data_IF_596616011674
#
_entry.id   IF_596616011674
#
_cell.length_a   1.000
_cell.length_b   1.000
_cell.length_c   1.000
_cell.angle_alpha   90.00
_cell.angle_beta   90.00
_cell.angle_gamma   90.00
#
_symmetry.space_group_name_H-M   'P 1'
#
loop_
_entity.id
_entity.type
_entity.pdbx_description
1 polymer ?
#
# COMPACT_ATOMS: atom_id res chain seq x y z
N UNK A 1 -25.80 -3.93 15.84
CA UNK A 1 -25.01 -2.63 15.83
C UNK A 1 -23.43 -2.64 16.00
N UNK A 2 -22.77 -4.05 16.23
CA UNK A 2 -21.30 -4.34 15.89
C UNK A 2 -21.08 -4.53 14.52
N UNK A 3 -22.00 -5.30 14.17
CA UNK A 3 -21.68 -6.11 12.62
C UNK A 3 -21.92 -5.27 11.32
N UNK A 4 -22.88 -4.27 11.74
CA UNK A 4 -22.91 -3.03 10.55
C UNK A 4 -21.78 -2.06 10.71
N UNK A 5 -21.08 -1.51 12.00
CA UNK A 5 -20.07 -0.60 12.32
C UNK A 5 -18.94 -1.61 11.22
N UNK A 6 -18.71 -2.76 11.69
CA UNK A 6 -17.45 -3.56 11.27
C UNK A 6 -17.69 -3.43 9.66
N UNK A 7 -18.98 -4.12 9.00
CA UNK A 7 -18.88 -3.46 7.31
C UNK A 7 -18.72 -2.31 6.67
N UNK A 8 -19.14 -1.00 7.85
CA UNK A 8 -18.90 -0.02 7.47
C UNK A 8 -17.27 0.41 6.98
N UNK A 9 -16.76 -0.24 8.15
CA UNK A 9 -15.05 0.25 8.40
C UNK A 9 -14.47 -0.64 6.97
N UNK A 10 -15.13 -2.06 6.84
CA UNK A 10 -14.63 -2.35 5.97
C UNK A 10 -14.05 -2.11 4.30
N UNK A 11 -15.30 -1.10 4.28
CA UNK A 11 -15.95 -0.13 3.09
C UNK A 11 -15.43 1.06 3.27
N UNK A 12 -15.92 1.65 4.45
CA UNK A 12 -15.16 3.05 4.51
C UNK A 12 -13.84 2.78 4.06
N UNK A 13 -12.93 2.86 5.02
CA UNK A 13 -11.49 2.89 5.20
C UNK A 13 -11.09 3.02 3.46
N UNK A 14 -10.88 1.61 3.16
CA UNK A 14 -10.52 1.58 2.02
C UNK A 14 -10.94 2.36 0.67
N UNK A 15 -12.41 2.83 0.59
CA UNK A 15 -12.77 3.90 -0.43
C UNK A 15 -12.13 5.06 0.06
N UNK A 16 -12.41 5.71 1.32
CA UNK A 16 -11.46 6.98 1.58
C UNK A 16 -9.86 6.90 1.28
N UNK A 17 -9.08 5.94 1.59
CA UNK A 17 -7.84 6.15 1.42
C UNK A 17 -7.59 6.17 -0.44
N UNK A 18 -8.42 5.43 -1.15
CA UNK A 18 -8.06 4.75 -2.47
C UNK A 18 -8.47 6.76 -2.75
N UNK A 19 -9.72 7.40 -2.59
CA UNK A 19 -10.20 8.82 -2.63
C UNK A 19 -9.01 9.90 -2.50
N UNK A 20 -8.51 9.99 -1.06
CA UNK A 20 -7.60 11.00 -0.95
C UNK A 20 -6.13 10.78 -1.86
N UNK A 21 -5.86 9.22 -1.99
CA UNK A 21 -4.74 9.06 -2.50
C UNK A 21 -4.80 9.08 -3.89
N UNK A 22 -5.66 9.37 -4.74
CA UNK A 22 -6.09 9.79 -6.47
C UNK A 22 -5.39 11.33 -6.43
N UNK A 23 -5.32 11.84 -5.35
CA UNK A 23 -5.28 13.62 -5.76
C UNK A 23 -3.84 13.58 -4.95
N UNK A 24 -2.92 12.28 -4.57
CA UNK A 24 -1.51 12.66 -4.31
C UNK A 24 -0.37 13.09 -5.00
N UNK A 25 0.25 14.45 -4.88
CA UNK A 25 1.23 14.79 -6.30
C UNK A 25 2.31 13.94 -6.21
N UNK A 26 2.26 13.47 -7.66
CA UNK A 26 3.70 12.93 -7.84
C UNK A 26 4.57 13.70 -8.28
N UNK A 27 5.55 13.58 -7.95
CA UNK A 27 7.37 14.68 -8.24
C UNK A 27 8.21 13.58 -8.19
N UNK A 28 9.38 13.46 -8.39
CA UNK A 28 11.04 13.00 -8.14
C UNK A 28 11.79 14.01 -8.04
N UNK A 29 12.73 13.26 -7.62
CA UNK A 29 14.27 14.29 -7.18
C UNK A 29 14.38 15.25 -8.07
N UNK A 30 15.10 16.94 -7.66
CA UNK A 30 14.62 16.72 -6.41
C UNK A 30 13.78 16.96 -5.27
N UNK A 31 13.86 16.96 -4.38
CA UNK A 31 12.47 16.72 -3.75
C UNK A 31 11.85 17.90 -3.14
N UNK A 32 12.87 18.88 -2.85
CA UNK A 32 12.79 20.24 -2.88
C UNK A 32 12.07 20.91 -3.74
N UNK A 33 12.27 20.56 -4.76
CA UNK A 33 12.00 21.55 -6.18
C UNK A 33 10.82 21.21 -6.63
N UNK A 34 10.14 19.94 -6.68
CA UNK A 34 8.95 19.42 -6.86
C UNK A 34 8.04 19.31 -5.72
N UNK A 35 8.29 19.01 -4.39
CA UNK A 35 7.44 19.67 -3.27
C UNK A 35 6.55 20.97 -3.10
N UNK A 36 7.69 21.55 -3.62
CA UNK A 36 7.21 22.95 -3.10
C UNK A 36 5.71 23.75 -3.59
N UNK A 37 5.71 23.23 -5.18
CA UNK A 37 4.68 23.58 -5.43
C UNK A 37 3.37 23.02 -5.52
N UNK A 38 3.37 22.12 -4.57
CA UNK A 38 2.20 21.14 -4.12
C UNK A 38 1.81 21.22 -2.42
N UNK A 39 2.84 22.22 -1.52
CA UNK A 39 3.00 21.91 -0.22
C UNK A 39 1.77 22.22 0.44
N UNK A 40 0.83 23.25 -0.38
CA UNK A 40 -0.18 23.24 0.33
C UNK A 40 -1.01 22.36 0.44
N UNK A 41 -1.04 21.15 -0.47
CA UNK A 41 -2.22 19.84 -0.09
C UNK A 41 -1.33 19.19 0.06
N UNK A 42 0.25 18.80 0.04
CA UNK A 42 0.75 17.80 0.55
C UNK A 42 0.46 17.53 2.04
N UNK A 43 0.66 18.52 2.96
CA UNK A 43 0.47 18.64 4.63
C UNK A 43 -0.92 17.94 4.42
N UNK A 44 -2.29 18.86 4.37
CA UNK A 44 -2.97 18.75 4.73
C UNK A 44 -3.42 16.73 4.41
N UNK A 45 -3.19 16.37 2.98
CA UNK A 45 -3.31 14.76 2.58
C UNK A 45 -2.83 13.98 3.62
N UNK A 46 -1.39 14.28 4.10
CA UNK A 46 -0.78 13.20 5.27
C UNK A 46 -1.04 13.18 6.75
N UNK A 47 -1.52 14.86 6.95
CA UNK A 47 -2.49 14.57 8.04
C UNK A 47 -3.71 13.44 8.00
N UNK A 48 -4.60 13.69 6.83
CA UNK A 48 -5.71 12.46 6.54
C UNK A 48 -5.21 11.11 6.61
N UNK A 49 -4.00 11.03 6.02
CA UNK A 49 -3.70 9.48 5.83
C UNK A 49 -2.46 9.11 7.22
N UNK A 50 -2.83 10.05 8.27
CA UNK A 50 -2.73 9.68 9.27
C UNK A 50 -3.60 8.74 10.72
N UNK A 51 -4.41 8.92 10.13
CA UNK A 51 -5.63 8.52 10.39
C UNK A 51 -6.23 7.37 9.59
N UNK A 52 -6.10 7.47 8.20
CA UNK A 52 -6.95 6.57 7.47
C UNK A 52 -6.10 5.68 7.33
N UNK A 53 -4.54 5.54 7.31
CA UNK A 53 -4.02 4.39 7.43
C UNK A 53 -4.56 3.10 8.36
N UNK A 54 -3.79 3.82 9.81
CA UNK A 54 -4.46 2.93 10.86
C UNK A 54 -5.72 2.36 10.49
N UNK A 55 -7.35 3.19 10.30
CA UNK A 55 -8.05 2.57 10.01
C UNK A 55 -8.13 1.54 8.49
N UNK A 56 -7.16 1.75 7.34
CA UNK A 56 -6.91 0.91 6.69
C UNK A 56 -6.84 -0.70 6.93
N UNK A 57 -5.60 -0.30 7.74
CA UNK A 57 -4.85 -1.87 8.79
C UNK A 57 -6.36 -2.44 9.68
N UNK A 58 -6.85 -1.33 10.28
CA UNK A 58 -7.89 -2.38 11.07
C UNK A 58 -8.67 -2.52 9.95
N UNK A 59 -9.58 -2.22 8.95
CA UNK A 59 -10.54 -2.58 8.33
C UNK A 59 -10.17 -4.13 7.99
N UNK A 60 -8.58 -3.84 6.73
CA UNK A 60 -8.11 -5.39 6.67
C UNK A 60 -8.17 -6.42 7.62
N UNK A 61 -7.90 -6.00 9.29
CA UNK A 61 -7.86 -7.02 10.02
C UNK A 61 -9.49 -7.34 10.48
N UNK A 62 -10.51 -6.61 10.67
CA UNK A 62 -11.66 -6.72 10.83
C UNK A 62 -12.41 -7.71 10.02
N UNK A 63 -11.99 -7.37 8.04
CA UNK A 63 -11.93 -8.34 7.19
C UNK A 63 -11.81 -10.01 7.04
N UNK A 64 -10.60 -10.42 7.62
CA UNK A 64 -10.13 -11.77 8.13
C UNK A 64 -10.23 -12.21 9.50
N UNK A 65 -11.12 -11.28 10.43
CA UNK A 65 -11.00 -12.19 11.87
C UNK A 65 -11.61 -13.22 11.99
N UNK A 66 -12.71 -13.45 11.31
CA UNK A 66 -13.63 -14.83 11.48
C UNK A 66 -13.37 -15.61 11.08
N UNK A 67 -12.06 -15.79 10.00
CA UNK A 67 -11.65 -16.59 9.37
C UNK A 67 -10.48 -17.33 10.51
N UNK A 68 -10.79 -18.90 10.69
CA UNK A 68 -10.31 -19.21 11.45
C UNK A 68 -9.05 -20.70 10.60
N UNK A 69 -7.85 -19.54 10.14
CA UNK A 69 -6.43 -20.62 10.31
C UNK A 69 -5.68 -20.05 10.32
N UNK A 70 -4.17 -20.59 9.26
CA UNK A 70 -3.06 -20.75 9.98
C UNK A 70 -2.97 -18.84 8.36
N UNK A 71 -3.06 -19.24 7.95
CA UNK A 71 -3.03 -18.15 6.61
C UNK A 71 -3.78 -16.85 7.23
N UNK A 72 -5.10 -17.03 7.65
CA UNK A 72 -5.82 -15.69 8.69
C UNK A 72 -4.76 -15.38 9.31
N UNK A 73 -4.11 -16.17 10.25
CA UNK A 73 -3.38 -15.64 11.85
C UNK A 73 -2.16 -14.88 11.04
N UNK A 74 -1.18 -15.07 10.10
CA UNK A 74 -0.23 -14.35 9.25
C UNK A 74 -0.70 -13.11 8.97
N UNK A 75 -1.79 -13.16 8.15
CA UNK A 75 -2.47 -11.87 7.87
C UNK A 75 -2.96 -10.73 9.45
N UNK A 76 -3.13 -11.17 10.11
CA UNK A 76 -3.41 -10.19 11.19
C UNK A 76 -2.51 -10.22 11.63
N UNK A 77 -1.15 -11.01 12.19
CA UNK A 77 0.47 -10.27 12.41
C UNK A 77 0.60 -9.19 11.24
N UNK A 78 0.75 -9.57 10.04
CA UNK A 78 1.44 -8.51 9.66
C UNK A 78 0.65 -7.46 9.37
N UNK A 79 -0.74 -7.16 9.48
CA UNK A 79 -1.35 -5.99 9.66
C UNK A 79 -1.18 -5.03 10.97
N UNK A 80 -1.03 -6.39 12.20
CA UNK A 80 -0.72 -5.62 13.75
C UNK A 80 1.12 -4.80 13.18
N UNK A 81 2.15 -4.98 12.37
CA UNK A 81 3.01 -4.96 11.88
C UNK A 81 2.75 -3.59 10.78
N UNK A 82 2.09 -3.91 9.57
CA UNK A 82 1.65 -2.71 9.17
C UNK A 82 1.01 -1.79 9.69
N UNK A 83 0.51 -1.53 10.78
CA UNK A 83 -0.23 0.06 10.56
C UNK A 83 0.53 0.93 11.48
N UNK A 84 1.98 0.21 12.72
CA UNK A 84 2.92 1.38 12.84
C UNK A 84 3.76 1.83 12.09
N UNK A 85 4.41 0.90 11.37
CA UNK A 85 5.45 0.93 10.28
C UNK A 85 4.87 1.83 9.38
N UNK A 86 3.76 1.32 8.35
CA UNK A 86 3.13 2.35 7.36
C UNK A 86 2.62 3.94 7.61
N UNK A 87 2.12 4.04 9.55
CA UNK A 87 1.77 5.00 9.59
C UNK A 87 2.78 5.90 9.58
N UNK A 88 4.04 5.23 10.79
CA UNK A 88 5.22 6.28 10.40
C UNK A 88 6.10 6.41 9.68
N UNK A 89 5.80 5.51 8.55
CA UNK A 89 6.45 5.94 7.05
C UNK A 89 5.82 7.14 6.65
N UNK A 90 4.77 7.28 6.57
CA UNK A 90 3.72 8.61 6.07
C UNK A 90 4.13 9.96 7.10
N UNK A 91 3.99 9.58 8.57
CA UNK A 91 4.63 10.82 9.62
C UNK A 91 5.71 11.30 8.83
N UNK A 92 6.58 10.25 8.88
CA UNK A 92 8.21 10.97 8.46
C UNK A 92 8.41 11.46 7.00
N UNK A 93 7.69 10.33 6.22
CA UNK A 93 7.89 10.87 4.70
C UNK A 93 7.18 12.03 4.14
N UNK A 94 5.85 12.07 4.59
CA UNK A 94 4.65 12.97 4.20
C UNK A 94 4.93 14.30 5.32
N UNK A 95 4.38 14.17 6.02
CA UNK A 95 4.89 15.04 7.13
C UNK A 95 5.79 15.76 7.37
N UNK A 96 6.82 15.08 7.78
CA UNK A 96 8.47 15.40 8.11
C UNK A 96 8.58 16.26 6.99
N UNK A 97 8.71 15.39 5.76
CA UNK A 97 9.18 16.08 4.26
C UNK A 97 8.83 17.86 4.62
N UNK A 98 7.15 17.70 4.23
CA UNK A 98 6.17 19.02 4.37
C UNK A 98 6.47 19.98 5.20
N UNK A 99 6.81 19.76 6.22
CA UNK A 99 7.71 20.59 7.39
C UNK A 99 9.17 20.98 7.07
N UNK A 100 9.72 20.34 6.72
CA UNK A 100 10.83 21.01 6.23
C UNK A 100 11.06 21.66 5.17
N UNK A 101 10.82 21.04 3.41
CA UNK A 101 10.02 21.99 2.76
C UNK A 101 9.20 23.85 3.16
N UNK A 102 8.33 23.37 3.74
CA UNK A 102 7.47 24.69 4.10
C UNK A 102 8.10 25.61 5.15
N UNK A 103 9.46 25.00 5.72
CA UNK A 103 10.18 26.53 6.46
C UNK A 103 11.55 26.62 5.61
N UNK A 104 12.01 25.99 4.38
CA UNK A 104 13.16 26.28 3.87
C UNK A 104 12.51 27.22 3.05
N UNK A 105 11.21 27.79 2.91
CA UNK A 105 10.28 28.55 1.89
C UNK A 105 10.33 30.07 2.78
N UNK A 106 11.31 29.86 3.71
CA UNK A 106 11.24 31.44 4.82
C UNK A 106 12.60 31.55 4.63
N UNK A 107 13.38 31.05 3.83
CA UNK A 107 14.89 31.10 3.74
C UNK A 107 15.54 31.95 3.08
N UNK A 108 16.29 32.80 3.13
CA UNK A 108 17.22 33.53 1.56
C UNK A 108 17.51 32.33 0.63
N UNK A 109 17.12 33.00 -0.77
CA UNK A 109 17.80 31.89 -2.08
C UNK A 109 19.01 31.20 -1.98
N UNK A 110 20.21 32.28 -1.32
CA UNK A 110 21.55 31.85 -0.49
C UNK A 110 21.88 30.10 0.03
N UNK A 111 20.59 30.21 1.12
CA UNK A 111 20.95 29.20 2.00
C UNK A 111 20.39 28.34 1.24
N UNK A 112 19.31 27.99 0.38
CA UNK A 112 18.35 26.84 -0.83
C UNK A 112 19.11 25.77 -1.16
N UNK A 113 20.38 26.56 -1.57
CA UNK A 113 21.33 25.78 -2.26
C UNK A 113 22.23 24.80 -1.19
N UNK A 114 22.35 24.65 0.48
CA UNK A 114 22.35 23.55 1.20
C UNK A 114 21.57 23.14 1.55
N UNK A 115 20.22 23.87 1.81
CA UNK A 115 18.90 22.81 2.44
C UNK A 115 18.77 22.24 1.39
N UNK A 116 18.21 21.93 -0.04
CA UNK A 116 17.52 21.39 -0.80
C UNK A 116 18.29 19.83 -0.64
N UNK A 117 19.71 19.64 -0.72
CA UNK A 117 20.48 18.78 -0.41
C UNK A 117 19.86 17.82 0.29
N UNK A 118 19.82 18.66 1.80
CA UNK A 118 19.97 17.92 2.87
C UNK A 118 18.06 17.33 2.92
N UNK A 119 17.26 17.61 2.12
CA UNK A 119 16.11 17.88 2.32
C UNK A 119 15.81 16.17 1.56
N UNK A 120 16.44 15.76 0.08
CA UNK A 120 16.96 15.30 -0.27
C UNK A 120 17.67 14.06 0.21
N UNK A 121 18.70 14.40 0.80
CA UNK A 121 19.11 13.31 2.08
C UNK A 121 18.45 12.97 3.14
N UNK A 122 17.64 13.46 3.24
CA UNK A 122 16.30 13.05 4.46
C UNK A 122 15.36 12.37 3.48
N UNK A 123 15.29 12.32 2.55
CA UNK A 123 13.70 11.76 2.20
C UNK A 123 14.59 10.38 1.33
N UNK A 124 16.01 10.31 1.08
CA UNK A 124 16.90 9.01 0.41
C UNK A 124 16.96 8.20 1.91
N UNK A 125 17.03 8.42 2.68
CA UNK A 125 17.74 7.87 4.42
C UNK A 125 17.39 6.23 4.22
N UNK A 126 18.21 5.83 4.49
CA UNK A 126 18.22 4.38 4.80
C UNK A 126 16.74 3.90 5.87
N UNK A 127 16.83 4.64 6.95
CA UNK A 127 15.76 4.89 8.13
C UNK A 127 14.59 5.04 7.45
N UNK A 128 14.23 5.79 6.93
CA UNK A 128 13.44 6.27 6.03
C UNK A 128 12.62 5.19 5.05
N UNK A 129 13.47 4.53 4.17
CA UNK A 129 13.50 3.67 3.63
C UNK A 129 12.53 2.19 4.04
N UNK A 130 13.74 2.03 4.92
CA UNK A 130 13.72 0.73 6.02
C UNK A 130 11.71 0.79 6.45
N UNK A 131 11.94 2.03 7.30
CA UNK A 131 10.07 2.12 7.66
C UNK A 131 9.30 1.63 6.66
N UNK A 132 9.50 2.45 5.26
CA UNK A 132 8.55 1.79 4.25
C UNK A 132 8.48 0.57 3.91
N UNK A 133 9.67 0.36 4.04
CA UNK A 133 10.07 -1.42 3.45
C UNK A 133 9.31 -2.09 4.45
N UNK A 134 9.15 -2.09 5.38
CA UNK A 134 8.36 -2.73 7.09
C UNK A 134 7.07 -2.94 6.18
N UNK A 135 6.18 -1.40 6.14
CA UNK A 135 4.87 -1.04 6.20
C UNK A 135 4.82 -1.70 4.57
N UNK A 136 5.26 -1.59 3.90
CA UNK A 136 4.78 -2.57 2.64
C UNK A 136 4.58 -3.88 2.38
N UNK A 137 5.60 -4.26 3.27
CA UNK A 137 6.35 -5.98 3.18
C UNK A 137 5.54 -6.40 4.15
N UNK A 138 4.71 -5.72 4.75
CA UNK A 138 3.58 -5.98 5.96
C UNK A 138 2.20 -6.13 5.05
N UNK A 139 2.15 -5.03 4.65
CA UNK A 139 1.09 -5.12 3.86
C UNK A 139 0.66 -5.95 2.75
N UNK A 140 1.75 -6.03 2.10
CA UNK A 140 1.93 -7.44 0.88
C UNK A 140 1.58 -8.81 1.38
N UNK A 141 2.24 -8.64 2.47
CA UNK A 141 2.04 -10.57 3.50
C UNK A 141 0.63 -10.55 3.76
N UNK A 142 0.02 -9.35 4.26
CA UNK A 142 -1.27 -9.39 4.88
C UNK A 142 -2.08 -9.89 4.19
N UNK A 143 -2.21 -9.28 2.67
CA UNK A 143 -3.07 -9.48 1.42
C UNK A 143 -2.82 -10.73 0.97
N UNK A 144 -1.85 -11.17 0.74
CA UNK A 144 -1.51 -12.69 0.08
C UNK A 144 -1.62 -13.72 0.72
N UNK A 145 -1.59 -13.44 2.73
CA UNK A 145 -2.01 -14.50 3.39
C UNK A 145 -3.94 -14.37 3.51
N UNK A 146 -4.40 -13.08 3.54
CA UNK A 146 -5.66 -13.04 3.68
C UNK A 146 -6.31 -13.81 1.94
N UNK A 147 -5.38 -13.59 1.05
CA UNK A 147 -6.10 -14.23 -0.70
C UNK A 147 -5.85 -15.67 -0.07
N UNK A 148 -4.62 -16.38 0.14
CA UNK A 148 -4.63 -17.77 0.80
C UNK A 148 -5.74 -18.43 1.57
N UNK A 149 -6.01 -17.68 2.59
CA UNK A 149 -7.17 -17.54 3.92
C UNK A 149 -8.54 -18.07 3.29
N UNK A 150 -9.06 -17.33 2.12
CA UNK A 150 -10.37 -17.71 1.48
C UNK A 150 -9.76 -18.66 0.40
N UNK A 151 -8.65 -19.37 0.57
CA UNK A 151 -9.24 -20.00 -0.79
C UNK A 151 -9.44 -21.68 -0.56
N UNK A 152 -9.83 -22.41 -1.20
CA UNK A 152 -10.14 -23.74 -0.60
C UNK A 152 -8.83 -24.81 -0.26
N UNK A 153 -9.07 -25.10 0.57
CA UNK A 153 -7.92 -26.17 1.48
C UNK A 153 -7.38 -27.45 -0.06
N UNK A 154 -7.92 -27.84 -0.71
CA UNK A 154 -6.44 -28.46 -1.81
C UNK A 154 -6.16 -27.63 -2.90
N UNK A 155 -6.17 -26.33 -3.36
CA UNK A 155 -5.10 -25.48 -3.53
C UNK A 155 -4.28 -24.45 -3.21
N UNK A 156 -4.42 -24.69 -1.69
CA UNK A 156 -3.74 -23.76 -0.64
C UNK A 156 -1.76 -24.00 -0.87
N UNK A 157 -1.44 -25.27 -1.37
CA UNK A 157 0.03 -25.12 -1.32
C UNK A 157 0.23 -24.30 -2.45
N UNK A 158 -0.57 -24.43 -3.73
CA UNK A 158 -0.18 -24.14 -4.83
C UNK A 158 -0.63 -22.23 -4.98
N UNK A 159 -1.29 -22.24 -3.95
CA UNK A 159 -1.58 -20.39 -3.97
C UNK A 159 -0.22 -19.90 -2.93
N UNK A 160 0.02 -20.29 -1.89
CA UNK A 160 1.45 -20.40 -1.19
C UNK A 160 2.47 -20.11 -1.84
N UNK A 161 2.57 -21.09 -2.72
CA UNK A 161 4.42 -21.04 -4.10
C UNK A 161 3.53 -19.59 -4.68
N UNK A 162 2.61 -19.36 -5.61
CA UNK A 162 2.24 -17.83 -6.09
C UNK A 162 3.00 -17.31 -5.42
N UNK A 163 2.46 -17.18 -3.97
CA UNK A 163 2.62 -15.88 -2.83
C UNK A 163 3.47 -15.56 -2.83
N UNK A 164 4.60 -16.98 -2.58
CA UNK A 164 6.17 -16.95 -2.57
C UNK A 164 6.72 -16.04 -3.77
N UNK A 165 6.43 -16.66 -4.58
CA UNK A 165 6.81 -16.30 -5.90
C UNK A 165 7.11 -14.84 -6.09
N UNK A 166 5.73 -14.49 -5.91
CA UNK A 166 5.04 -13.25 -6.53
C UNK A 166 5.54 -11.76 -5.26
N UNK A 167 5.96 -12.59 -3.76
CA UNK A 167 6.60 -11.88 -3.04
C UNK A 167 8.19 -11.39 -3.85
N UNK A 168 8.83 -12.08 -3.89
CA UNK A 168 9.93 -12.67 -4.62
C UNK A 168 10.18 -11.47 -6.08
N UNK A 169 9.10 -11.75 -7.01
CA UNK A 169 9.12 -10.55 -8.03
C UNK A 169 8.88 -9.47 -8.18
N UNK A 170 8.41 -8.65 -6.93
CA UNK A 170 7.80 -7.73 -6.59
C UNK A 170 8.89 -6.80 -5.90
N UNK A 171 9.54 -7.93 -4.85
CA UNK A 171 10.52 -7.03 -3.83
C UNK A 171 12.25 -6.77 -4.99
N UNK A 172 12.03 -7.68 -5.99
CA UNK A 172 13.29 -7.77 -6.79
C UNK A 172 12.85 -6.28 -7.86
N UNK A 173 11.31 -6.05 -8.25
CA UNK A 173 11.28 -5.12 -9.45
C UNK A 173 11.39 -4.14 -8.22
N UNK A 174 10.87 -3.95 -7.34
CA UNK A 174 10.84 -2.67 -6.52
C UNK A 174 12.15 -1.86 -6.11
N UNK A 175 13.11 -3.34 -6.08
CA UNK A 175 14.91 -2.62 -5.91
C UNK A 175 14.78 -2.50 -7.55
N UNK A 176 14.78 -3.11 -8.30
CA UNK A 176 15.71 -2.91 -9.66
C UNK A 176 15.14 -2.28 -10.56
N UNK A 177 13.67 -1.89 -10.31
CA UNK A 177 12.82 -1.11 -11.60
C UNK A 177 12.75 0.41 -11.15
N UNK A 178 12.44 0.76 -9.92
CA UNK A 178 12.61 1.80 -9.51
C UNK A 178 13.45 2.56 -8.69
N UNK A 179 14.90 2.27 -8.64
CA UNK A 179 15.88 2.68 -8.01
C UNK A 179 16.23 4.38 -8.52
N UNK A 180 15.70 4.89 -9.02
CA UNK A 180 16.14 6.43 -10.44
C UNK A 180 15.30 6.80 -10.76
N UNK A 181 13.76 6.85 -10.04
CA UNK A 181 12.38 7.39 -10.22
C UNK A 181 12.76 8.90 -10.84
N UNK A 182 13.64 9.24 -11.34
CA UNK A 182 13.13 10.91 -12.22
C UNK A 182 11.71 10.57 -12.88
N UNK A 183 11.19 9.49 -13.63
CA UNK A 183 10.00 9.37 -14.02
C UNK A 183 9.02 8.38 -13.68
N UNK A 184 8.27 8.96 -12.96
CA UNK A 184 7.25 7.37 -12.11
C UNK A 184 6.47 7.30 -13.00
N UNK A 185 6.70 6.64 -14.25
CA UNK A 185 6.37 5.73 -15.06
C UNK A 185 6.76 4.38 -14.61
N UNK A 186 5.85 3.68 -14.00
CA UNK A 186 5.63 2.12 -13.67
C UNK A 186 6.22 1.67 -15.34
N UNK A 187 7.36 0.55 -15.13
CA UNK A 187 7.72 -0.27 -16.86
C UNK A 187 6.75 -1.19 -16.96
N UNK A 188 6.13 -1.16 -18.69
CA UNK A 188 5.26 -1.82 -18.77
C UNK A 188 5.60 -3.28 -18.23
N UNK A 189 7.10 -3.66 -18.38
CA UNK A 189 7.28 -5.18 -17.91
C UNK A 189 6.54 -5.50 -16.36
N UNK A 190 6.45 -4.39 -15.18
CA UNK A 190 5.74 -4.38 -14.46
C UNK A 190 4.43 -4.72 -14.35
N UNK A 191 3.41 -4.34 -15.36
CA UNK A 191 2.12 -4.32 -15.64
C UNK A 191 2.33 -5.88 -16.36
N UNK A 192 2.77 -6.56 -16.87
CA UNK A 192 2.68 -7.24 -17.62
C UNK A 192 2.77 -8.97 -16.61
N UNK A 193 3.92 -8.88 -15.31
CA UNK A 193 4.29 -9.63 -14.35
C UNK A 193 2.90 -9.21 -13.56
N UNK A 194 2.22 -8.49 -13.18
CA UNK A 194 1.05 -8.02 -12.50
C UNK A 194 -0.19 -9.22 -13.46
N UNK A 195 -0.49 -8.60 -14.45
CA UNK A 195 -1.32 -9.39 -15.47
C UNK A 195 -0.91 -10.78 -15.26
N UNK A 196 0.20 -11.05 -15.63
CA UNK A 196 0.52 -12.83 -15.83
C UNK A 196 0.40 -13.73 -14.45
N UNK A 197 0.47 -12.89 -13.00
CA UNK A 197 0.08 -13.58 -12.13
C UNK A 197 -1.07 -13.76 -11.42
N UNK A 198 -2.00 -12.17 -11.43
CA UNK A 198 -3.22 -12.57 -11.61
C UNK A 198 -3.94 -13.16 -12.65
N UNK A 199 -3.86 -13.53 -13.78
CA UNK A 199 -4.08 -14.47 -14.70
C UNK A 199 -3.60 -16.01 -14.01
N UNK A 200 -2.48 -16.49 -13.33
CA UNK A 200 -2.01 -17.39 -12.69
C UNK A 200 -2.78 -17.91 -11.89
N UNK A 201 -3.06 -16.79 -10.80
CA UNK A 201 -3.75 -16.83 -10.13
C UNK A 201 -5.72 -17.30 -10.52
N UNK A 202 -6.22 -16.79 -11.42
CA UNK A 202 -7.16 -16.60 -11.45
C UNK A 202 -7.45 -17.85 -12.12
N UNK A 203 -6.68 -18.57 -12.79
CA UNK A 203 -6.87 -20.01 -12.91
C UNK A 203 -6.86 -21.16 -11.64
N UNK A 204 -6.22 -21.35 -11.19
CA UNK A 204 -5.77 -21.99 -9.62
C UNK A 204 -6.86 -21.86 -8.72
N UNK A 205 -6.98 -20.21 -8.34
CA UNK A 205 -7.85 -20.17 -6.88
C UNK A 205 -9.20 -20.79 -7.20
N UNK A 206 -9.58 -21.03 -5.75
CA UNK A 206 -11.15 -21.15 -5.75
C UNK A 206 -11.42 -20.63 -4.73
N UNK A 207 -12.18 -19.42 -4.25
CA UNK A 207 -12.65 -18.70 -5.50
C UNK A 207 -12.05 -17.92 -6.41
N UNK A 208 -12.46 -17.71 -7.20
CA UNK A 208 -11.73 -17.15 -8.26
C UNK A 208 -11.01 -15.87 -8.21
N UNK A 209 -12.26 -15.27 -8.36
CA UNK A 209 -12.71 -13.46 -8.16
C UNK A 209 -11.97 -12.80 -6.93
N UNK A 210 -12.34 -13.40 -5.67
CA UNK A 210 -12.00 -12.70 -4.34
C UNK A 210 -10.27 -12.82 -4.31
N UNK A 211 -10.07 -13.70 -4.62
CA UNK A 211 -8.26 -14.52 -4.71
C UNK A 211 -7.95 -13.67 -5.60
N UNK A 212 -8.18 -13.68 -6.51
CA UNK A 212 -7.03 -12.64 -7.25
C UNK A 212 -7.02 -11.44 -7.34
N UNK A 213 -8.29 -10.69 -6.85
CA UNK A 213 -8.30 -9.05 -6.18
C UNK A 213 -7.56 -8.89 -5.16
N UNK A 214 -7.92 -9.78 -4.42
CA UNK A 214 -6.81 -9.70 -2.76
C UNK A 214 -5.02 -9.72 -3.42
N UNK A 215 -4.60 -10.82 -4.02
CA UNK A 215 -3.58 -10.29 -4.86
C UNK A 215 -2.65 -9.29 -5.69
N UNK A 216 -3.81 -9.06 -6.65
CA UNK A 216 -3.63 -7.86 -6.96
C UNK A 216 -4.08 -6.33 -6.21
N UNK A 217 -4.49 -6.16 -4.85
CA UNK A 217 -4.20 -5.30 -4.27
C UNK A 217 -3.01 -5.39 -2.88
N UNK A 218 -2.75 -6.48 -2.90
CA UNK A 218 -1.78 -6.80 -1.63
C UNK A 218 -0.35 -6.40 -2.91
N UNK A 219 -0.05 -6.16 -4.21
CA UNK A 219 0.79 -5.76 -5.07
C UNK A 219 0.93 -4.05 -5.23
N UNK A 220 -0.31 -3.99 -6.05
CA UNK A 220 -0.64 -2.77 -6.13
C UNK A 220 -0.58 -1.43 -4.96
N UNK A 221 -1.17 -1.86 -3.95
CA UNK A 221 -0.70 -1.25 -2.98
C UNK A 221 0.00 -1.54 -1.92
N UNK A 222 0.99 -2.25 -1.69
CA UNK A 222 2.18 -2.74 -1.44
C UNK A 222 3.29 -2.14 -2.30
N UNK A 223 2.92 -1.57 -3.49
CA UNK A 223 4.08 -0.96 -4.19
C UNK A 223 3.88 0.33 -4.08
N UNK A 224 3.10 1.03 -3.89
CA UNK A 224 2.68 2.26 -3.18
C UNK A 224 1.36 2.83 -3.27
N UNK A 225 1.27 3.68 -1.88
CA UNK A 225 -0.15 4.37 -2.13
C UNK A 225 -0.44 5.31 -2.94
N UNK A 226 0.56 5.79 -3.75
CA UNK A 226 0.51 7.15 -4.67
C UNK A 226 -0.49 6.70 -6.46
N UNK A 227 -1.02 7.29 -6.91
CA UNK A 227 -1.34 7.01 -8.27
C UNK A 227 -0.47 6.05 -9.19
N UNK A 228 -0.95 5.36 -10.30
CA UNK A 228 -2.81 5.00 -10.03
C UNK A 228 -2.32 3.80 -8.89
N UNK A 229 -1.57 3.29 -8.64
CA UNK A 229 -1.30 1.38 -8.04
C UNK A 229 -2.22 1.84 -6.70
N UNK A 230 -1.83 2.60 -5.67
CA UNK A 230 -2.58 2.95 -4.72
C UNK A 230 -4.48 2.98 -4.30
N UNK A 231 -4.94 3.56 -5.50
CA UNK A 231 -6.39 3.75 -5.46
C UNK A 231 -6.61 2.25 -6.38
N UNK A 232 -6.18 2.13 -7.19
CA UNK A 232 -6.59 0.81 -7.70
C UNK A 232 -6.22 -0.39 -6.84
N UNK A 233 -5.42 -0.24 -5.87
CA UNK A 233 -5.28 -1.41 -4.99
C UNK A 233 -6.05 -1.58 -4.22
N UNK A 234 -7.18 -0.24 -3.48
CA UNK A 234 -8.13 -0.13 -2.68
C UNK A 234 -9.20 -0.46 -3.79
N UNK A 235 -9.83 -0.65 -4.52
CA UNK A 235 -10.73 -0.69 -5.75
C UNK A 235 -10.93 -2.75 -5.65
N UNK A 236 -9.32 -2.93 -5.83
CA UNK A 236 -9.45 -4.63 -6.11
C UNK A 236 -10.06 -4.75 -4.25
N UNK A 237 -9.41 -4.32 -3.77
CA UNK A 237 -9.75 -4.89 -1.91
C UNK A 237 -11.32 -4.55 -1.88
N UNK A 238 -11.81 -3.97 -2.09
CA UNK A 238 -13.20 -3.61 -2.09
C UNK A 238 -13.89 -4.42 -3.14
N UNK A 239 -13.82 -4.47 -4.27
CA UNK A 239 -14.24 -5.73 -4.85
C UNK A 239 -14.32 -7.25 -4.40
N UNK A 240 -12.99 -7.36 -3.79
CA UNK A 240 -12.83 -8.44 -3.04
C UNK A 240 -13.94 -8.46 -2.17
N UNK A 241 -14.16 -7.65 -0.68
CA UNK A 241 -14.74 -7.44 0.19
C UNK A 241 -16.22 -7.70 0.03
N UNK A 242 -16.52 -6.87 -1.23
CA UNK A 242 -17.87 -6.92 -1.79
C UNK A 242 -18.47 -8.22 -2.22
N UNK A 243 -17.10 -9.04 -2.86
CA UNK A 243 -17.87 -10.64 -3.51
C UNK A 243 -18.02 -11.20 -1.75
N UNK A 244 -16.98 -11.31 -1.12
CA UNK A 244 -16.95 -11.87 0.13
C UNK A 244 -18.15 -12.18 1.09
N UNK A 245 -18.37 -10.51 1.06
CA UNK A 245 -20.09 -10.32 2.26
C UNK A 245 -20.97 -10.86 1.71
N UNK A 246 -21.34 -10.45 0.50
CA UNK A 246 -22.40 -11.07 -0.40
C UNK A 246 -22.52 -12.23 -0.37
N UNK A 247 -21.07 -12.98 -0.77
CA UNK A 247 -21.75 -14.41 -1.10
C UNK A 247 -21.52 -15.38 0.43
N UNK A 248 -21.23 -14.80 1.70
CA UNK A 248 -21.11 -15.31 3.01
C UNK A 248 -22.49 -15.35 3.85
N UNK A 249 -23.69 -14.52 3.47
CA UNK A 249 -24.78 -14.53 3.84
C UNK A 249 -25.32 -15.98 3.79
N UNK A 250 -25.63 -16.38 4.74
CA UNK A 250 -26.83 -17.79 4.38
C UNK A 250 -27.87 -17.62 3.46
#
# INVERSE_FOLDING_TARGET
MAKRLQQLLIFAAPLLVGLVNLTHPMFGPPVYSGLIHHISWWLPLHLVNLVLFPLLGLAAYLFVKDVHNLASVVARVALAIFIPFYTAFDALAGIGTGILVRNAERLPTSDLTAVGPLIDSYWTSGTLNGVAALGSIAWTIAMLAAAVAFTQVERRRLMILLAIGFFIVDGWAQTHLFPTASNMSIPLSWWLILLGMAGATFLVAKPRIPTTLLVLCAVLFGASHVPPTGPLGMLCFLAAAAYIVVNREP
#
